data_IF_669051110455
#
_entry.id   IF_669051110455
#
_cell.length_a   1.000
_cell.length_b   1.000
_cell.length_c   1.000
_cell.angle_alpha   90.00
_cell.angle_beta   90.00
_cell.angle_gamma   90.00
#
_symmetry.space_group_name_H-M   'P 1'
#
loop_
_entity.id
_entity.type
_entity.pdbx_description
1 polymer ?
#
# COMPACT_ATOMS: atom_id res chain seq x y z
N UNK A 1 2.86 1.01 0.26
CA UNK A 1 2.22 0.22 -0.45
C UNK A 1 1.24 0.79 -1.75
N UNK A 2 1.22 0.39 -3.07
CA UNK A 2 0.50 0.43 -4.22
C UNK A 2 0.76 1.88 -4.95
N UNK A 3 2.22 2.41 -4.54
CA UNK A 3 2.99 3.12 -5.73
C UNK A 3 3.09 2.80 -7.24
N UNK A 4 2.50 3.50 -8.26
CA UNK A 4 3.19 3.00 -9.61
C UNK A 4 3.95 4.57 -9.73
N UNK A 5 4.64 4.03 -10.54
CA UNK A 5 5.93 4.86 -11.16
C UNK A 5 6.36 4.29 -12.49
N UNK A 6 7.10 5.11 -13.21
CA UNK A 6 8.27 3.96 -14.07
C UNK A 6 8.99 2.93 -13.49
N UNK A 7 9.13 2.21 -14.35
CA UNK A 7 10.75 1.24 -13.30
C UNK A 7 12.13 2.32 -13.09
N UNK A 8 12.48 2.54 -14.51
CA UNK A 8 13.75 3.18 -14.25
C UNK A 8 13.72 4.40 -12.79
N UNK A 9 12.66 5.16 -12.39
CA UNK A 9 12.35 5.87 -11.55
C UNK A 9 12.49 4.72 -9.97
N UNK A 10 11.56 3.69 -10.42
CA UNK A 10 11.66 3.07 -9.01
C UNK A 10 13.08 2.03 -8.59
N UNK A 11 13.78 1.81 -9.94
CA UNK A 11 14.88 1.39 -9.40
C UNK A 11 15.88 2.45 -8.85
N UNK A 12 16.05 3.69 -9.21
CA UNK A 12 16.98 4.95 -8.93
C UNK A 12 16.42 5.34 -7.29
N UNK A 13 15.20 5.03 -6.96
CA UNK A 13 14.58 5.63 -5.81
C UNK A 13 13.99 4.42 -5.21
N UNK A 14 14.54 3.45 -4.57
CA UNK A 14 13.89 2.19 -4.25
C UNK A 14 13.36 2.31 -3.04
N UNK A 15 13.63 3.13 -2.15
CA UNK A 15 12.98 3.49 -0.69
C UNK A 15 11.87 4.61 -0.88
N UNK A 16 12.94 5.69 -1.10
CA UNK A 16 12.12 6.78 -0.78
C UNK A 16 12.59 7.95 -1.89
N UNK A 17 11.53 8.65 -2.03
CA UNK A 17 11.23 9.46 -3.58
C UNK A 17 10.65 11.07 -3.21
N UNK A 18 11.36 12.04 -2.89
CA UNK A 18 11.04 13.22 -3.01
C UNK A 18 10.44 13.77 -4.17
N UNK A 19 9.23 14.28 -4.51
CA UNK A 19 8.89 15.07 -5.68
C UNK A 19 8.72 16.62 -5.13
N UNK A 20 8.96 17.19 -6.45
CA UNK A 20 8.87 19.32 -6.32
C UNK A 20 7.53 19.56 -7.40
N UNK A 21 6.69 19.49 -6.59
CA UNK A 21 5.57 20.30 -7.47
C UNK A 21 5.27 21.95 -8.02
N UNK A 22 6.43 22.18 -8.39
CA UNK A 22 6.65 23.75 -8.68
C UNK A 22 6.99 23.97 -10.19
N UNK A 23 6.10 25.09 -10.82
CA UNK A 23 6.41 25.37 -12.33
C UNK A 23 6.03 24.35 -12.91
N UNK A 24 6.23 23.22 -13.21
CA UNK A 24 6.47 22.17 -14.42
C UNK A 24 5.78 21.01 -13.94
N UNK A 25 4.53 20.77 -13.56
CA UNK A 25 3.68 19.75 -13.43
C UNK A 25 2.41 19.73 -14.33
N UNK A 26 1.57 19.02 -14.34
CA UNK A 26 0.24 19.24 -15.41
C UNK A 26 -0.62 17.84 -14.56
N UNK A 27 -1.58 18.09 -15.05
CA UNK A 27 -2.78 16.68 -15.00
C UNK A 27 -2.15 16.07 -13.38
N UNK A 28 -2.58 17.30 -12.07
CA UNK A 28 -2.44 16.91 -11.03
C UNK A 28 -4.18 16.36 -10.88
N UNK A 29 -4.51 15.42 -10.28
CA UNK A 29 -5.69 15.19 -9.80
C UNK A 29 -5.89 14.20 -8.35
N UNK A 30 -6.65 13.73 -7.09
CA UNK A 30 -6.91 13.82 -6.32
C UNK A 30 -8.27 12.83 -6.63
N UNK A 31 -7.99 11.28 -6.62
CA UNK A 31 -9.05 10.98 -6.15
C UNK A 31 -9.89 10.35 -4.55
N UNK A 32 -10.59 10.95 -4.50
CA UNK A 32 -11.08 10.83 -2.51
C UNK A 32 -11.53 9.59 -2.30
N UNK A 33 -12.22 8.73 -3.08
CA UNK A 33 -12.79 7.16 -2.86
C UNK A 33 -11.30 6.16 -2.66
N UNK A 34 -10.77 6.62 -3.28
CA UNK A 34 -9.13 5.87 -3.48
C UNK A 34 -8.30 5.92 -2.66
N UNK A 35 -8.61 7.30 -2.26
CA UNK A 35 -7.26 8.19 -1.68
C UNK A 35 -5.99 8.09 -2.00
N UNK A 36 -5.89 8.25 -3.54
CA UNK A 36 -4.68 8.49 -4.64
C UNK A 36 -4.89 9.51 -4.90
N UNK A 37 -3.46 10.19 -5.15
CA UNK A 37 -2.82 11.23 -6.06
C UNK A 37 -2.61 10.73 -7.83
N UNK A 38 -2.67 11.79 -8.85
CA UNK A 38 -2.12 11.44 -9.79
C UNK A 38 -1.44 12.34 -9.95
N UNK A 39 -0.05 12.57 -10.71
CA UNK A 39 0.49 13.76 -11.12
C UNK A 39 1.47 13.54 -12.64
N UNK A 40 1.42 14.10 -13.71
CA UNK A 40 2.36 14.36 -14.72
C UNK A 40 3.71 15.57 -14.14
N UNK A 41 5.16 14.58 -14.10
CA UNK A 41 5.91 15.44 -13.87
C UNK A 41 6.68 14.97 -14.94
N UNK A 42 8.27 15.89 -15.26
CA UNK A 42 9.50 15.37 -15.78
C UNK A 42 10.72 15.10 -14.85
N UNK A 43 11.17 13.90 -15.82
CA UNK A 43 12.30 13.43 -14.89
C UNK A 43 13.57 13.23 -15.96
N UNK A 44 14.62 14.24 -16.21
CA UNK A 44 15.34 14.57 -17.18
C UNK A 44 14.88 14.41 -18.96
N UNK A 45 13.99 15.52 -18.66
CA UNK A 45 13.08 15.47 -19.92
C UNK A 45 11.72 14.55 -20.66
N UNK A 46 11.82 13.41 -19.87
CA UNK A 46 11.05 12.87 -20.17
C UNK A 46 9.63 12.29 -19.46
N UNK A 47 8.62 13.06 -19.62
CA UNK A 47 7.25 13.00 -19.24
C UNK A 47 6.95 11.96 -18.61
N UNK A 48 6.40 11.84 -17.34
CA UNK A 48 6.00 10.30 -16.50
C UNK A 48 5.12 10.78 -15.28
N UNK A 49 3.63 10.06 -15.67
CA UNK A 49 2.92 10.45 -14.73
C UNK A 49 3.14 9.26 -13.56
N UNK A 50 3.10 9.86 -12.24
CA UNK A 50 2.97 9.09 -11.43
C UNK A 50 1.89 8.62 -10.55
N UNK A 51 1.64 7.87 -9.84
CA UNK A 51 0.16 7.42 -9.40
C UNK A 51 0.65 6.43 -7.49
N UNK A 52 0.26 7.90 -6.40
CA UNK A 52 0.89 7.74 -5.56
C UNK A 52 -0.76 7.73 -4.27
N UNK A 53 -0.70 6.54 -3.61
CA UNK A 53 -1.82 6.39 -2.76
C UNK A 53 -1.21 7.48 -1.58
N UNK A 54 -2.11 8.31 -1.06
CA UNK A 54 -1.97 8.85 0.21
C UNK A 54 -1.40 8.47 1.44
N UNK A 55 -1.76 7.28 1.64
CA UNK A 55 -0.55 6.43 2.86
C UNK A 55 0.31 6.32 2.50
N UNK A 56 0.77 6.52 1.31
CA UNK A 56 2.30 6.29 0.92
C UNK A 56 3.17 7.45 1.11
N UNK A 57 2.52 8.59 1.50
CA UNK A 57 2.99 9.86 1.90
C UNK A 57 3.89 9.61 3.02
N UNK A 58 5.40 10.33 2.76
CA UNK A 58 6.06 9.94 4.13
C UNK A 58 6.56 11.11 4.95
N UNK A 59 6.16 12.47 3.84
CA UNK A 59 6.42 13.73 4.44
C UNK A 59 5.65 15.08 2.88
N UNK A 60 5.35 16.20 4.03
CA UNK A 60 5.10 17.13 3.20
C UNK A 60 5.98 18.64 3.60
N UNK A 61 6.24 19.25 2.38
CA UNK A 61 6.83 20.44 3.01
C UNK A 61 6.29 21.75 2.19
N UNK A 62 5.82 22.84 2.79
CA UNK A 62 5.84 23.99 2.03
C UNK A 62 6.64 25.50 2.36
N UNK A 63 7.81 25.66 1.28
CA UNK A 63 8.30 26.39 1.77
C UNK A 63 8.12 28.46 2.22
N UNK A 64 7.15 28.33 1.69
CA UNK A 64 6.58 29.76 1.45
C UNK A 64 5.56 30.06 3.02
N UNK A 65 5.14 29.32 3.62
CA UNK A 65 4.70 29.31 4.51
C UNK A 65 5.45 28.89 5.60
N UNK A 66 6.83 28.02 5.58
CA UNK A 66 7.59 27.05 6.60
C UNK A 66 6.88 26.30 7.34
N UNK A 67 6.33 25.27 6.21
CA UNK A 67 5.11 24.29 7.20
C UNK A 67 5.82 22.79 6.65
N UNK A 68 6.12 21.69 7.47
CA UNK A 68 6.12 20.83 7.18
C UNK A 68 5.46 19.38 8.38
N UNK A 69 5.35 18.16 7.37
CA UNK A 69 4.80 17.49 8.32
C UNK A 69 5.55 15.98 7.99
N UNK A 70 5.60 15.00 8.51
CA UNK A 70 6.48 13.91 8.63
C UNK A 70 5.24 12.68 9.13
N UNK A 71 5.16 11.86 8.69
CA UNK A 71 4.27 10.63 8.67
C UNK A 71 5.12 9.43 8.83
N UNK A 72 4.71 8.47 9.72
CA UNK A 72 5.13 6.89 9.91
C UNK A 72 4.00 6.27 8.79
N UNK A 73 5.11 5.92 7.96
CA UNK A 73 4.70 4.93 7.49
C UNK A 73 5.10 3.32 7.81
N UNK A 74 4.09 2.65 7.95
CA UNK A 74 4.07 1.31 8.24
C UNK A 74 4.62 0.65 7.21
N UNK A 75 6.44 0.68 6.57
CA UNK A 75 5.72 -0.26 5.51
C UNK A 75 6.26 -1.77 6.04
N UNK A 76 5.65 -2.38 5.70
CA UNK A 76 5.65 -3.89 6.29
C UNK A 76 7.33 -4.41 5.82
N UNK A 77 8.35 -4.59 6.77
CA UNK A 77 9.19 -5.16 6.44
C UNK A 77 9.60 -6.46 6.32
N UNK A 78 9.92 -6.91 4.93
CA UNK A 78 10.21 -7.81 4.89
C UNK A 78 11.09 -8.26 5.54
N UNK A 79 11.05 -9.46 6.90
CA UNK A 79 12.03 -9.90 7.11
C UNK A 79 12.31 -11.17 6.39
N UNK A 80 13.64 -11.33 5.99
CA UNK A 80 14.04 -12.20 5.51
C UNK A 80 13.95 -13.64 6.26
N UNK A 81 13.30 -15.00 5.70
CA UNK A 81 13.05 -16.02 6.28
C UNK A 81 14.21 -16.37 7.38
N UNK A 82 15.41 -15.94 6.97
CA UNK A 82 16.57 -16.64 7.38
C UNK A 82 16.73 -16.98 8.92
N UNK A 83 16.10 -15.66 9.68
CA UNK A 83 16.29 -15.45 11.31
C UNK A 83 15.26 -15.60 11.68
N UNK A 84 14.21 -16.44 11.90
CA UNK A 84 13.29 -17.26 13.04
C UNK A 84 14.33 -18.49 13.73
N UNK A 85 14.24 -17.97 15.18
CA UNK A 85 15.22 -18.71 15.53
C UNK A 85 14.14 -20.14 15.67
N UNK A 86 14.88 -21.48 15.34
CA UNK A 86 14.48 -22.48 15.44
C UNK A 86 13.69 -22.74 16.99
N UNK A 87 12.03 -23.14 16.47
CA UNK A 87 11.18 -23.56 17.83
C UNK A 87 11.81 -24.59 18.06
N UNK A 88 12.95 -24.25 19.70
CA UNK A 88 13.39 -25.36 20.56
C UNK A 88 12.18 -25.93 21.15
N UNK A 89 11.99 -27.18 20.99
CA UNK A 89 11.04 -27.99 21.28
C UNK A 89 10.73 -28.23 22.99
N UNK A 90 9.39 -28.00 23.62
CA UNK A 90 9.02 -28.66 24.37
C UNK A 90 7.41 -28.03 24.36
N UNK A 91 7.37 -29.86 24.50
CA UNK A 91 5.60 -30.25 24.86
C UNK A 91 4.60 -29.79 23.75
N UNK A 92 4.03 -30.15 22.98
CA UNK A 92 2.56 -30.25 22.02
C UNK A 92 1.95 -31.04 22.86
N UNK A 93 0.75 -31.03 23.61
CA UNK A 93 0.00 -31.58 23.94
C UNK A 93 -1.00 -32.19 22.44
N UNK A 94 -1.18 -33.26 21.77
CA UNK A 94 -1.54 -33.04 20.38
C UNK A 94 -3.09 -33.31 20.98
N UNK A 95 -3.86 -32.29 21.16
CA UNK A 95 -5.52 -32.05 21.19
C UNK A 95 -5.61 -33.08 19.23
N UNK A 96 -5.90 -34.02 19.37
CA UNK A 96 -7.07 -34.18 18.18
C UNK A 96 -8.15 -34.19 18.53
N UNK A 97 -8.82 -33.31 17.69
CA UNK A 97 -10.18 -32.85 17.12
C UNK A 97 -10.56 -33.63 16.19
N UNK A 98 -10.85 -35.06 16.36
CA UNK A 98 -11.72 -35.61 15.21
C UNK A 98 -13.12 -35.31 15.32
N UNK A 99 -13.27 -34.35 14.35
CA UNK A 99 -14.59 -34.38 14.57
C UNK A 99 -15.00 -33.57 12.89
N UNK A 100 -16.33 -33.77 11.74
CA UNK A 100 -16.74 -33.81 10.87
C UNK A 100 -16.87 -32.00 10.39
N UNK A 101 -15.78 -31.39 9.99
CA UNK A 101 -15.91 -29.97 9.48
C UNK A 101 -16.78 -29.90 8.95
N UNK A 102 -17.93 -29.07 9.85
CA UNK A 102 -19.14 -28.52 8.60
C UNK A 102 -18.64 -27.59 7.80
N UNK A 103 -19.09 -27.47 6.92
CA UNK A 103 -19.16 -26.90 5.21
C UNK A 103 -19.82 -26.48 5.30
N UNK A 104 -20.38 -25.14 5.46
CA UNK A 104 -21.44 -24.37 5.63
C UNK A 104 -21.85 -23.78 3.59
N UNK A 105 -22.43 -24.14 2.71
CA UNK A 105 -22.16 -23.85 1.20
C UNK A 105 -23.20 -22.60 1.36
N UNK A 106 -22.37 -21.34 0.63
CA UNK A 106 -23.32 -19.71 0.47
C UNK A 106 -24.91 -19.79 -0.15
N UNK A 107 -25.41 -20.76 -0.39
CA UNK A 107 -26.35 -21.06 -1.41
C UNK A 107 -27.41 -21.01 -0.21
N UNK A 108 -27.04 -21.38 1.09
CA UNK A 108 -28.31 -21.06 1.98
C UNK A 108 -28.76 -19.54 2.36
N UNK A 109 -28.13 -18.71 1.90
CA UNK A 109 -28.74 -17.25 1.92
C UNK A 109 -29.22 -16.66 0.67
N UNK A 110 -29.19 -17.79 -0.46
CA UNK A 110 -30.16 -16.98 -1.73
C UNK A 110 -31.41 -17.15 -1.52
N UNK A 111 -31.87 -17.39 -0.47
CA UNK A 111 -33.18 -17.26 -0.06
C UNK A 111 -34.32 -16.05 0.62
N UNK A 112 -34.31 -15.33 -0.22
CA UNK A 112 -35.73 -14.62 -0.59
C UNK A 112 -35.47 -12.83 -0.97
N UNK A 113 -36.41 -13.68 -2.29
CA UNK A 113 -37.11 -12.46 -3.03
C UNK A 113 -38.25 -12.22 -2.34
N UNK A 114 -38.92 -10.99 -1.68
CA UNK A 114 -40.26 -11.28 -1.76
C UNK A 114 -40.74 -11.13 -2.91
N UNK A 115 -42.23 -12.33 -2.85
CA UNK A 115 -43.07 -11.61 -3.91
C UNK A 115 -44.32 -11.19 -3.16
N UNK A 116 -44.64 -10.24 -3.11
CA UNK A 116 -45.89 -9.38 -3.18
C UNK A 116 -45.54 -7.82 -3.58
#
# INVERSE_FOLDING_TARGET
PGVQIPDRLRAQYPDEMTIVLQHQFHSLSMDEVDQVMSVGLSFSGIPSTLIIPVAAITAFADPEVQFGLNFEVEVPQIVPLAELPAPEGDDVPSRNYDGPAEVVSLDAFRRRTPKE
#
